data_IF_068253961991
#
_entry.id   IF_068253961991
#
_cell.length_a   1.000
_cell.length_b   1.000
_cell.length_c   1.000
_cell.angle_alpha   90.00
_cell.angle_beta   90.00
_cell.angle_gamma   90.00
#
_symmetry.space_group_name_H-M   'P 1'
#
loop_
_entity.id
_entity.type
_entity.pdbx_description
1 polymer ?
#
# COMPACT_ATOMS: atom_id res chain seq x y z
N UNK A 1 -39.89 -55.81 5.85
CA UNK A 1 -39.25 -56.64 4.83
C UNK A 1 -38.36 -55.36 3.62
N UNK A 2 -37.57 -55.06 3.58
CA UNK A 2 -36.41 -54.93 2.88
C UNK A 2 -36.12 -55.85 1.76
N UNK A 3 -34.97 -54.97 0.78
CA UNK A 3 -33.99 -54.61 0.22
C UNK A 3 -34.79 -54.82 -1.18
N UNK A 4 -34.08 -54.34 -1.75
CA UNK A 4 -32.72 -53.74 -2.58
C UNK A 4 -32.54 -53.68 -3.73
N UNK A 5 -31.53 -52.51 -3.92
CA UNK A 5 -30.70 -52.93 -5.50
C UNK A 5 -30.84 -52.39 -6.80
N UNK A 6 -30.58 -50.91 -7.19
CA UNK A 6 -29.76 -50.78 -8.37
C UNK A 6 -30.48 -51.23 -9.64
N UNK A 7 -31.13 -50.32 -10.34
CA UNK A 7 -31.22 -49.97 -11.90
C UNK A 7 -30.04 -48.94 -12.61
N UNK A 8 -28.85 -49.91 -13.36
CA UNK A 8 -27.94 -49.11 -14.03
C UNK A 8 -28.26 -49.05 -15.20
N UNK A 9 -28.10 -47.75 -15.60
CA UNK A 9 -27.45 -47.05 -17.08
C UNK A 9 -28.20 -47.76 -18.15
N UNK A 10 -28.96 -46.60 -19.10
CA UNK A 10 -28.00 -46.41 -19.95
C UNK A 10 -29.07 -45.58 -21.14
N UNK A 11 -28.67 -44.81 -22.02
CA UNK A 11 -28.80 -44.11 -22.92
C UNK A 11 -30.17 -43.17 -23.14
N UNK A 12 -30.37 -42.27 -24.42
CA UNK A 12 -29.14 -41.51 -25.02
C UNK A 12 -30.24 -40.06 -24.82
N UNK A 13 -29.47 -38.83 -25.52
CA UNK A 13 -29.98 -37.85 -26.41
C UNK A 13 -30.66 -36.87 -25.55
N UNK A 14 -30.37 -35.73 -25.33
CA UNK A 14 -31.02 -34.63 -26.02
C UNK A 14 -30.33 -33.56 -25.35
N UNK A 15 -29.16 -32.39 -26.56
CA UNK A 15 -28.65 -31.11 -25.51
C UNK A 15 -29.21 -29.94 -25.14
N UNK A 16 -29.05 -29.56 -24.12
CA UNK A 16 -29.43 -28.21 -23.28
C UNK A 16 -28.15 -27.81 -22.78
N UNK A 17 -26.95 -27.07 -23.48
CA UNK A 17 -26.03 -25.94 -22.91
C UNK A 17 -26.81 -25.15 -21.72
N UNK A 18 -25.74 -25.41 -20.62
CA UNK A 18 -25.99 -24.40 -19.73
C UNK A 18 -24.36 -24.13 -19.15
N UNK A 19 -23.90 -24.01 -19.82
CA UNK A 19 -22.38 -23.23 -19.36
C UNK A 19 -22.28 -22.62 -18.90
N UNK A 20 -23.18 -21.95 -17.36
CA UNK A 20 -23.09 -20.80 -16.69
C UNK A 20 -21.63 -20.31 -16.39
N UNK A 21 -21.06 -19.36 -17.27
CA UNK A 21 -19.94 -18.69 -17.10
C UNK A 21 -19.91 -17.47 -16.05
N UNK A 22 -20.14 -17.93 -15.21
CA UNK A 22 -19.94 -17.37 -14.13
C UNK A 22 -18.60 -16.46 -14.53
N UNK A 23 -18.80 -15.23 -15.22
CA UNK A 23 -17.66 -13.92 -15.61
C UNK A 23 -17.93 -13.46 -14.05
N UNK A 24 -17.20 -13.65 -12.85
CA UNK A 24 -17.18 -13.12 -11.89
C UNK A 24 -16.11 -11.71 -12.43
N UNK A 25 -16.89 -10.72 -12.42
CA UNK A 25 -16.13 -9.45 -12.88
C UNK A 25 -15.58 -9.01 -12.15
N UNK A 26 -14.09 -9.25 -11.92
CA UNK A 26 -13.14 -8.61 -10.72
C UNK A 26 -13.20 -7.23 -11.04
N UNK A 27 -14.24 -6.43 -10.93
CA UNK A 27 -13.88 -5.15 -10.41
C UNK A 27 -13.34 -4.50 -9.86
N UNK A 28 -12.02 -3.89 -10.02
CA UNK A 28 -10.82 -2.96 -9.25
C UNK A 28 -11.36 -2.35 -8.04
N UNK A 29 -11.36 -3.19 -7.07
CA UNK A 29 -11.36 -2.34 -5.88
C UNK A 29 -10.98 -1.20 -6.19
N UNK A 30 -11.20 0.07 -5.91
CA UNK A 30 -10.73 1.30 -6.14
C UNK A 30 -11.06 1.36 -4.45
N UNK A 31 -10.22 1.12 -2.87
CA UNK A 31 -9.96 1.67 -2.19
C UNK A 31 -10.55 3.00 -1.95
N UNK A 32 -11.68 4.00 -1.85
CA UNK A 32 -11.50 5.20 -1.77
C UNK A 32 -10.93 5.64 -0.24
N UNK A 33 -9.78 6.01 0.31
CA UNK A 33 -9.67 6.80 2.09
C UNK A 33 -10.09 8.42 1.24
N UNK A 34 -10.16 8.77 2.42
CA UNK A 34 -10.30 10.28 2.22
C UNK A 34 -9.74 11.24 1.21
N UNK A 35 -10.16 11.53 -0.05
CA UNK A 35 -9.80 12.17 -1.20
C UNK A 35 -8.44 10.56 -1.91
N UNK A 36 -8.23 9.93 -1.69
CA UNK A 36 -7.13 9.28 -2.28
C UNK A 36 -7.81 7.95 -3.22
N UNK A 37 -7.00 7.89 -4.47
CA UNK A 37 -7.67 7.25 -5.12
C UNK A 37 -6.54 6.31 -5.61
N UNK A 38 -6.55 4.81 -5.55
CA UNK A 38 -5.28 4.20 -6.01
C UNK A 38 -6.05 3.36 -6.86
N UNK A 39 -5.34 3.38 -8.22
CA UNK A 39 -5.14 2.85 -9.65
C UNK A 39 -4.24 2.06 -10.08
N UNK A 40 -4.39 0.84 -10.09
CA UNK A 40 -3.13 -0.43 -10.44
C UNK A 40 -3.44 -1.80 -11.13
N UNK A 41 -3.36 -2.18 -12.36
CA UNK A 41 -3.19 -3.33 -12.44
C UNK A 41 -1.83 -4.32 -12.42
N UNK A 42 -0.47 -3.55 -12.16
CA UNK A 42 0.29 -4.83 -11.36
C UNK A 42 1.16 -4.12 -10.37
N UNK A 43 0.88 -3.96 -9.09
CA UNK A 43 1.19 -2.75 -8.33
C UNK A 43 2.82 -2.95 -8.09
N UNK A 44 3.64 -4.19 -8.29
CA UNK A 44 5.20 -4.12 -8.58
C UNK A 44 5.37 -3.25 -9.76
N UNK A 45 4.89 -2.90 -10.90
CA UNK A 45 5.52 -2.22 -11.63
C UNK A 45 4.92 -0.90 -11.85
N UNK A 46 3.25 -0.76 -11.33
CA UNK A 46 2.77 0.68 -11.87
C UNK A 46 1.35 0.79 -10.83
N UNK A 47 2.05 1.41 -10.26
CA UNK A 47 0.76 2.06 -9.50
C UNK A 47 0.26 3.67 -10.10
N UNK A 48 -0.93 4.06 -10.13
CA UNK A 48 -1.41 5.55 -10.24
C UNK A 48 -2.33 6.45 -9.13
N UNK A 49 -1.62 6.97 -7.69
CA UNK A 49 -2.13 7.58 -6.70
C UNK A 49 -2.49 8.75 -7.26
N UNK A 50 -3.66 8.70 -7.18
CA UNK A 50 -4.39 10.31 -7.67
C UNK A 50 -4.53 10.78 -5.97
N UNK A 51 -4.25 11.62 -5.50
CA UNK A 51 -4.77 12.65 -4.67
C UNK A 51 -5.86 13.89 -5.05
N UNK A 52 -6.09 13.74 -4.19
CA UNK A 52 -7.66 15.03 -4.06
C UNK A 52 -7.63 15.91 -2.66
N UNK A 53 -7.65 16.89 -2.64
CA UNK A 53 -7.46 17.24 -1.02
C UNK A 53 -7.07 16.70 0.27
N UNK A 54 -5.95 15.49 -0.31
CA UNK A 54 -5.87 14.37 0.75
C UNK A 54 -4.24 14.50 1.20
N UNK A 55 -4.64 13.68 2.84
CA UNK A 55 -3.54 13.85 3.80
C UNK A 55 -2.46 12.77 3.38
N UNK A 56 -1.06 12.87 3.99
CA UNK A 56 0.02 12.27 3.76
C UNK A 56 -0.80 11.00 4.79
N UNK A 57 -1.11 10.96 6.06
CA UNK A 57 -1.63 10.11 6.71
C UNK A 57 -2.99 9.38 5.89
N UNK A 58 -4.04 10.22 5.01
CA UNK A 58 -4.99 9.44 4.39
C UNK A 58 -4.55 8.46 3.46
N UNK A 59 -2.93 8.74 3.01
CA UNK A 59 -2.71 7.54 2.13
C UNK A 59 -1.65 6.79 2.25
N UNK A 60 -1.14 6.78 3.57
CA UNK A 60 -0.61 5.59 4.30
C UNK A 60 -1.35 4.59 4.38
N UNK A 61 -3.01 5.16 5.64
CA UNK A 61 -3.74 4.50 5.63
C UNK A 61 -4.36 3.50 4.34
N UNK A 62 -4.75 3.98 3.24
CA UNK A 62 -5.07 3.96 1.94
C UNK A 62 -4.44 2.68 1.53
N UNK A 63 -2.95 2.81 1.63
CA UNK A 63 -2.13 1.70 1.06
C UNK A 63 -2.06 0.69 2.26
N UNK A 64 -1.80 0.95 2.96
CA UNK A 64 -2.14 0.15 4.45
C UNK A 64 -3.10 -0.81 4.08
N UNK A 65 -3.84 -0.31 4.06
CA UNK A 65 -5.50 -0.81 3.67
C UNK A 65 -5.56 -1.99 2.49
N UNK A 66 -5.22 -1.04 1.41
CA UNK A 66 -5.36 -2.12 0.11
C UNK A 66 -4.27 -2.62 0.04
N UNK A 67 -2.82 -3.08 0.06
CA UNK A 67 -1.97 -3.75 0.25
C UNK A 67 -1.40 -4.72 1.45
N UNK A 68 -1.83 -4.28 2.68
CA UNK A 68 -1.26 -4.68 4.05
C UNK A 68 -0.09 -4.49 4.22
N UNK A 69 0.47 -3.77 3.71
CA UNK A 69 1.61 -3.14 4.00
C UNK A 69 1.90 -2.35 5.55
N UNK A 70 2.72 -2.84 6.54
CA UNK A 70 3.07 -2.23 7.70
C UNK A 70 3.33 -1.10 7.63
N UNK A 71 2.87 -0.05 8.40
CA UNK A 71 3.30 1.60 8.73
C UNK A 71 3.63 1.67 9.96
N UNK A 72 4.57 2.17 10.11
CA UNK A 72 4.88 2.38 11.65
C UNK A 72 5.58 4.35 11.65
N UNK A 73 4.40 4.80 11.51
CA UNK A 73 4.32 6.38 11.37
C UNK A 73 4.68 7.10 12.68
N UNK A 74 4.92 8.21 12.95
CA UNK A 74 4.66 9.26 14.32
C UNK A 74 3.91 10.03 13.92
N UNK A 75 2.63 10.64 15.17
CA UNK A 75 2.02 11.80 14.70
C UNK A 75 2.84 12.97 14.39
N UNK A 76 3.15 13.28 13.37
CA UNK A 76 4.12 14.36 12.33
C UNK A 76 2.52 15.50 12.08
N UNK A 77 2.50 16.38 13.03
CA UNK A 77 1.36 17.36 12.09
C UNK A 77 1.46 17.59 10.72
N UNK A 78 2.53 17.28 10.04
CA UNK A 78 2.97 17.77 8.61
C UNK A 78 2.71 16.94 7.71
N UNK A 79 1.64 15.64 8.73
CA UNK A 79 0.94 14.67 7.77
C UNK A 79 -0.48 14.62 7.22
N UNK A 80 -1.37 15.97 7.89
CA UNK A 80 -2.40 16.45 8.48
C UNK A 80 -2.58 17.66 6.93
N UNK A 81 -1.58 18.28 6.63
CA UNK A 81 -1.54 19.03 5.61
C UNK A 81 -2.60 18.76 3.94
N UNK A 82 -3.41 19.35 3.68
CA UNK A 82 -3.91 18.38 2.66
C UNK A 82 -3.06 19.10 1.38
N UNK A 83 -3.32 17.76 0.19
CA UNK A 83 -2.49 17.92 -0.61
C UNK A 83 -2.93 17.55 -2.11
N UNK A 84 -2.97 18.06 -2.94
CA UNK A 84 -3.78 17.76 -4.16
C UNK A 84 -2.87 17.63 -5.67
N UNK A 85 -2.63 16.15 -5.73
CA UNK A 85 -1.45 15.42 -6.64
C UNK A 85 -1.83 14.28 -7.48
N UNK A 86 -0.83 13.73 -8.41
CA UNK A 86 -0.75 12.71 -8.97
C UNK A 86 0.18 12.17 -8.97
N UNK A 87 0.57 11.05 -8.47
CA UNK A 87 1.83 10.48 -8.68
C UNK A 87 1.59 8.52 -9.75
N UNK A 88 2.69 8.85 -9.88
CA UNK A 88 2.51 7.62 -11.52
C UNK A 88 4.18 6.61 -10.84
N UNK A 89 3.96 5.37 -11.02
CA UNK A 89 5.04 4.63 -10.82
C UNK A 89 4.87 3.19 -9.86
N UNK A 90 5.97 2.60 -9.56
CA UNK A 90 6.43 1.56 -8.36
C UNK A 90 5.93 2.50 -6.83
N UNK A 91 5.51 1.29 -6.10
CA UNK A 91 5.27 2.19 -4.74
C UNK A 91 6.66 2.62 -4.02
N UNK A 92 7.64 2.44 -4.59
CA UNK A 92 8.84 2.97 -4.05
C UNK A 92 9.01 4.30 -4.34
N UNK A 93 9.18 4.67 -5.58
CA UNK A 93 9.28 5.80 -5.93
C UNK A 93 8.66 6.91 -5.91
N UNK A 94 6.74 6.30 -5.50
CA UNK A 94 6.27 7.36 -5.05
C UNK A 94 6.16 7.60 -3.79
N UNK A 95 6.70 6.60 -2.58
CA UNK A 95 7.06 7.35 -1.31
C UNK A 95 8.50 8.32 -1.18
N UNK A 96 9.16 7.91 -2.18
CA UNK A 96 10.55 8.55 -2.16
C UNK A 96 9.99 10.38 -2.43
N UNK A 97 9.00 10.47 -3.47
CA UNK A 97 8.71 11.53 -3.83
C UNK A 97 7.66 12.34 -3.09
N UNK A 98 6.74 11.60 -2.00
CA UNK A 98 5.67 11.79 -1.22
C UNK A 98 6.07 12.61 0.20
N UNK A 99 7.03 11.58 0.46
CA UNK A 99 7.98 11.57 1.97
C UNK A 99 9.07 12.57 1.95
N UNK A 100 9.27 13.44 0.68
CA UNK A 100 10.03 14.15 0.60
C UNK A 100 10.99 14.67 2.13
N UNK A 101 11.94 14.83 1.72
CA UNK A 101 12.32 15.90 3.58
C UNK A 101 11.47 15.37 4.70
N UNK A 102 11.12 14.01 4.92
CA UNK A 102 10.76 13.25 5.95
C UNK A 102 11.75 12.35 5.88
N UNK A 103 12.03 12.08 7.42
CA UNK A 103 12.62 10.64 8.03
C UNK A 103 12.20 9.57 7.59
N UNK A 104 12.33 8.73 7.02
CA UNK A 104 12.14 7.61 6.58
C UNK A 104 12.49 6.23 6.25
N UNK A 105 12.17 5.23 6.41
CA UNK A 105 12.70 3.93 5.81
C UNK A 105 11.36 3.07 5.06
N UNK A 106 11.97 2.59 3.98
CA UNK A 106 10.99 1.67 3.65
C UNK A 106 11.84 0.39 3.08
N UNK A 107 11.57 -0.58 3.68
CA UNK A 107 11.53 -1.60 3.98
C UNK A 107 11.56 -2.56 2.69
N UNK A 108 12.05 -3.30 1.95
CA UNK A 108 11.97 -3.82 0.15
C UNK A 108 11.55 -5.30 0.66
N UNK A 109 11.01 -6.07 0.34
CA UNK A 109 10.13 -7.36 0.39
C UNK A 109 9.83 -7.95 -1.46
N UNK A 110 10.34 -9.05 -1.34
CA UNK A 110 10.14 -9.68 -3.30
C UNK A 110 8.70 -10.71 -2.82
N UNK A 111 7.86 -10.63 -2.12
CA UNK A 111 6.68 -11.23 -1.26
C UNK A 111 5.87 -10.66 -1.75
N UNK A 112 5.79 -9.38 -1.33
CA UNK A 112 5.14 -8.67 -1.22
C UNK A 112 4.46 -8.09 -2.73
N UNK A 113 3.48 -7.72 -2.86
CA UNK A 113 2.94 -7.35 -4.59
C UNK A 113 3.20 -6.12 -4.76
N UNK A 114 3.49 -4.95 -4.02
CA UNK A 114 4.15 -3.51 -4.52
C UNK A 114 5.80 -3.63 -4.28
N UNK A 115 6.38 -4.92 -3.72
CA UNK A 115 7.66 -4.23 -3.34
C UNK A 115 7.76 -4.01 -1.79
N UNK A 116 7.42 -3.55 -1.02
CA UNK A 116 7.25 -2.80 0.29
C UNK A 116 6.88 -3.63 1.31
N UNK A 117 7.17 -3.91 2.53
CA UNK A 117 6.79 -4.87 3.30
C UNK A 117 6.60 -3.76 4.84
N UNK A 118 7.06 -2.54 4.45
CA UNK A 118 7.25 -2.02 5.69
C UNK A 118 7.66 -0.46 5.59
N UNK A 119 6.89 0.19 6.16
CA UNK A 119 7.23 2.05 6.06
C UNK A 119 7.63 2.11 7.55
N UNK A 120 8.90 2.62 8.00
CA UNK A 120 8.99 3.15 8.98
C UNK A 120 9.38 4.80 8.96
N UNK A 121 8.59 5.71 9.54
CA UNK A 121 8.85 7.23 10.02
C UNK A 121 9.46 7.88 11.19
N UNK A 122 10.50 8.49 11.14
CA UNK A 122 11.12 8.51 12.38
C UNK A 122 10.70 10.10 12.92
N UNK A 123 10.83 9.89 14.36
CA UNK A 123 10.25 11.23 14.87
C UNK A 123 10.96 11.59 14.96
N UNK A 124 11.57 13.29 14.77
CA UNK A 124 12.17 14.20 15.20
C UNK A 124 11.95 14.98 16.42
N UNK A 125 12.12 14.21 18.02
CA UNK A 125 12.02 14.70 19.01
C UNK A 125 12.25 16.53 18.94
N UNK A 126 12.05 17.49 18.49
CA UNK A 126 12.51 18.81 18.58
C UNK A 126 12.66 19.59 20.05
N UNK A 127 11.79 18.76 20.45
CA UNK A 127 12.10 19.25 22.41
C UNK A 127 13.34 18.88 23.06
N UNK A 128 13.91 17.80 22.91
CA UNK A 128 15.26 17.85 22.82
C UNK A 128 16.41 18.76 22.14
N UNK A 129 17.25 19.22 23.06
CA UNK A 129 18.28 20.00 22.37
C UNK A 129 19.33 19.21 21.43
N UNK A 130 19.42 19.82 20.55
CA UNK A 130 20.58 18.62 19.85
C UNK A 130 21.63 18.48 20.59
N UNK A 131 22.62 17.41 20.81
CA UNK A 131 23.67 17.74 22.00
C UNK A 131 24.79 18.48 21.07
N UNK A 132 25.00 19.62 21.26
CA UNK A 132 26.08 20.10 20.34
C UNK A 132 27.39 19.36 20.46
N UNK A 133 27.96 19.53 19.24
CA UNK A 133 29.54 18.61 19.35
C UNK A 133 30.15 19.79 20.45
N UNK A 134 31.40 18.83 20.69
CA UNK A 134 32.36 19.67 21.89
C UNK A 134 33.11 20.28 20.94
N UNK A 135 33.36 21.69 21.64
CA UNK A 135 33.65 23.07 21.35
C UNK A 135 35.11 22.41 20.77
N UNK A 136 35.56 22.76 19.56
CA UNK A 136 37.10 22.45 19.54
C UNK A 136 38.18 22.66 20.34
N UNK A 137 38.77 21.86 20.23
CA UNK A 137 39.94 22.23 21.86
C UNK A 137 40.71 23.48 20.93
N UNK A 138 41.03 24.99 21.82
CA UNK A 138 41.75 25.52 21.09
C UNK A 138 43.02 24.94 20.93
N UNK A 139 43.22 25.37 19.44
CA UNK A 139 45.01 25.10 19.00
C UNK A 139 45.90 25.95 19.81
N UNK A 140 46.71 25.07 20.47
CA UNK A 140 48.05 26.07 20.88
C UNK A 140 48.61 26.86 20.10
N UNK A 141 48.94 28.53 20.18
CA UNK A 141 49.33 29.08 19.25
C UNK A 141 50.58 29.26 19.86
N UNK A 142 51.85 29.07 18.49
CA UNK A 142 53.39 29.28 18.52
C UNK A 142 54.03 30.26 19.50
#
# INVERSE_FOLDING_TARGET
MLLSVRSNVKIRSLRLFLILASASLTLPSNARADGVTIESENPRQSIRLKLDNATIRSVLEAVRDKYGIEISASDDPAFDEPITATYEGNLPKIFERLLRNQNYMLVRSAKNVTGVEKILIAVVDRSKPMKSAPAPEPTPMP
#
